data_IF_719518504996
#
_entry.id   IF_719518504996
#
_cell.length_a   1.000
_cell.length_b   1.000
_cell.length_c   1.000
_cell.angle_alpha   90.00
_cell.angle_beta   90.00
_cell.angle_gamma   90.00
#
_symmetry.space_group_name_H-M   'P 1'
#
loop_
_entity.id
_entity.type
_entity.pdbx_description
1 polymer ?
#
# COMPACT_ATOMS: atom_id res chain seq x y z
N UNK A 1 -53.33 -10.07 -28.51
CA UNK A 1 -53.52 -11.03 -27.17
C UNK A 1 -52.16 -11.30 -26.33
N UNK A 2 -50.85 -10.75 -25.81
CA UNK A 2 -49.36 -11.61 -25.89
C UNK A 2 -49.57 -12.09 -24.55
N UNK A 3 -49.74 -13.40 -24.20
CA UNK A 3 -49.76 -13.67 -23.24
C UNK A 3 -48.26 -13.63 -22.71
N UNK A 4 -47.59 -12.83 -21.56
CA UNK A 4 -46.38 -13.22 -20.60
C UNK A 4 -45.86 -14.36 -20.08
N UNK A 5 -44.82 -15.12 -20.35
CA UNK A 5 -44.85 -16.47 -19.95
C UNK A 5 -44.95 -16.64 -18.87
N UNK A 6 -45.54 -17.38 -17.74
CA UNK A 6 -45.39 -17.11 -16.41
C UNK A 6 -43.73 -17.93 -15.49
N UNK A 7 -43.50 -17.06 -14.90
CA UNK A 7 -42.10 -16.96 -14.22
C UNK A 7 -42.20 -18.59 -13.64
N UNK A 8 -41.32 -19.24 -13.40
CA UNK A 8 -41.51 -20.41 -12.31
C UNK A 8 -41.50 -20.17 -11.15
N UNK A 9 -42.47 -20.88 -9.99
CA UNK A 9 -42.55 -20.35 -8.71
C UNK A 9 -41.06 -20.18 -7.51
N UNK A 10 -40.38 -20.99 -8.18
CA UNK A 10 -39.47 -20.81 -7.64
C UNK A 10 -38.72 -19.30 -7.80
N UNK A 11 -38.62 -18.70 -8.85
CA UNK A 11 -38.42 -17.40 -8.54
C UNK A 11 -38.50 -16.45 -8.12
N UNK A 12 -40.33 -16.64 -8.24
CA UNK A 12 -41.20 -15.81 -7.22
C UNK A 12 -40.56 -15.96 -5.29
N UNK A 13 -41.09 -17.36 -5.10
CA UNK A 13 -40.16 -17.69 -3.62
C UNK A 13 -38.27 -16.83 -3.22
N UNK A 14 -37.80 -16.84 -4.53
CA UNK A 14 -36.56 -16.39 -3.98
C UNK A 14 -36.29 -14.81 -3.94
N UNK A 15 -37.48 -14.20 -4.29
CA UNK A 15 -37.36 -12.57 -4.28
C UNK A 15 -38.42 -12.39 -3.42
N UNK A 16 -39.29 -13.41 -2.42
CA UNK A 16 -40.09 -12.79 -1.67
C UNK A 16 -39.28 -13.20 -0.29
N UNK A 17 -38.03 -13.88 -0.05
CA UNK A 17 -37.09 -14.04 0.71
C UNK A 17 -36.61 -13.22 1.19
N UNK A 18 -35.70 -11.90 -0.23
CA UNK A 18 -35.22 -10.67 0.65
C UNK A 18 -36.10 -10.03 1.37
N UNK A 19 -36.24 -10.05 2.33
CA UNK A 19 -37.07 -9.15 3.64
C UNK A 19 -35.53 -7.93 3.52
N UNK A 20 -36.27 -6.77 3.86
CA UNK A 20 -35.43 -5.58 3.80
C UNK A 20 -34.78 -5.92 5.77
N UNK A 21 -33.11 -6.82 4.98
CA UNK A 21 -32.00 -6.61 5.88
C UNK A 21 -32.02 -5.41 6.93
N UNK A 22 -32.68 -5.53 8.17
CA UNK A 22 -32.76 -4.52 9.25
C UNK A 22 -30.92 -4.23 9.01
N UNK A 23 -30.71 -2.78 8.86
CA UNK A 23 -29.34 -2.08 8.66
C UNK A 23 -29.70 -1.45 10.08
N UNK A 24 -28.72 -1.52 11.01
CA UNK A 24 -28.49 -0.93 12.18
C UNK A 24 -28.04 0.37 11.78
N UNK A 25 -29.70 1.03 12.15
CA UNK A 25 -29.73 2.77 12.09
C UNK A 25 -28.50 3.45 12.03
N UNK A 26 -27.29 3.02 12.19
CA UNK A 26 -26.31 3.81 12.32
C UNK A 26 -25.67 3.90 11.05
N UNK A 27 -25.49 5.27 10.91
CA UNK A 27 -24.60 5.70 9.89
C UNK A 27 -23.44 5.22 9.71
N UNK A 28 -22.94 4.34 8.36
CA UNK A 28 -21.42 4.29 8.17
C UNK A 28 -20.41 5.12 8.78
N UNK A 29 -20.64 6.52 8.90
CA UNK A 29 -19.82 7.16 9.23
C UNK A 29 -19.42 7.52 10.46
N UNK A 30 -20.36 7.36 11.34
CA UNK A 30 -20.71 6.97 12.61
C UNK A 30 -19.74 5.60 13.31
N UNK A 31 -20.16 5.18 12.65
CA UNK A 31 -19.56 3.29 12.77
C UNK A 31 -17.80 3.58 12.63
N UNK A 32 -17.46 3.83 11.73
CA UNK A 32 -15.87 4.21 10.94
C UNK A 32 -15.64 5.18 12.34
N UNK A 33 -15.84 6.29 12.32
CA UNK A 33 -15.12 7.19 13.47
C UNK A 33 -15.22 6.37 14.88
N UNK A 34 -16.52 5.86 15.39
CA UNK A 34 -16.56 5.17 16.82
C UNK A 34 -15.35 4.63 16.55
N UNK A 35 -15.02 3.72 15.63
CA UNK A 35 -14.09 2.63 15.58
C UNK A 35 -12.39 3.10 16.00
N UNK A 36 -12.33 4.40 14.93
CA UNK A 36 -11.13 4.79 14.58
C UNK A 36 -11.07 5.49 16.24
N UNK A 37 -12.18 6.23 17.01
CA UNK A 37 -11.90 7.02 18.08
C UNK A 37 -11.54 6.22 19.15
N UNK A 38 -11.98 4.51 19.51
CA UNK A 38 -11.50 3.34 20.23
C UNK A 38 -10.48 3.04 20.19
N UNK A 39 -9.99 2.73 18.89
CA UNK A 39 -8.72 2.42 18.68
C UNK A 39 -7.12 3.38 19.29
N UNK A 40 -7.50 5.21 19.32
CA UNK A 40 -7.31 6.20 19.73
C UNK A 40 -7.24 5.75 21.22
N UNK A 41 -8.32 5.50 21.59
CA UNK A 41 -8.85 5.50 23.29
C UNK A 41 -7.86 4.48 23.49
N UNK A 42 -7.94 3.25 22.99
CA UNK A 42 -7.27 2.30 23.21
C UNK A 42 -5.95 2.33 23.44
N UNK A 43 -5.12 2.68 22.53
CA UNK A 43 -3.96 3.30 22.51
C UNK A 43 -3.38 4.05 24.04
N UNK A 44 -3.67 5.44 23.69
CA UNK A 44 -3.75 6.32 24.97
C UNK A 44 -4.08 5.69 25.99
N UNK A 45 -4.55 4.71 26.54
CA UNK A 45 -5.34 4.08 27.68
C UNK A 45 -3.98 3.08 27.98
N UNK A 46 -3.53 1.97 26.93
CA UNK A 46 -2.55 1.22 27.61
C UNK A 46 -1.21 1.66 27.53
N UNK A 47 -0.88 3.05 27.01
CA UNK A 47 0.44 3.62 26.86
C UNK A 47 0.74 4.17 28.13
N UNK A 48 -0.20 4.75 28.35
CA UNK A 48 -0.51 5.35 29.86
C UNK A 48 -0.42 5.21 30.95
N UNK A 49 -1.35 3.81 31.11
CA UNK A 49 -1.21 2.69 32.33
C UNK A 49 0.45 1.70 32.32
N UNK A 50 1.20 2.02 31.61
CA UNK A 50 2.75 0.97 31.67
C UNK A 50 2.58 -0.60 31.53
N UNK A 51 1.33 -0.80 30.63
CA UNK A 51 1.72 -2.21 30.50
C UNK A 51 2.16 -2.35 29.01
N UNK A 52 2.47 -1.63 28.12
CA UNK A 52 3.70 -1.58 27.49
C UNK A 52 4.93 -0.86 27.99
N UNK A 53 6.05 -1.35 27.27
CA UNK A 53 7.37 -0.63 27.11
C UNK A 53 6.87 0.38 26.08
N UNK A 54 7.91 1.63 26.96
CA UNK A 54 8.09 3.06 25.87
C UNK A 54 8.58 2.65 24.91
N UNK A 55 9.34 1.90 24.70
CA UNK A 55 10.60 1.65 23.49
C UNK A 55 9.86 0.92 22.52
N UNK A 56 9.37 0.15 22.94
CA UNK A 56 8.58 -0.57 21.15
C UNK A 56 7.23 -0.08 21.13
N UNK A 57 6.60 0.46 22.29
CA UNK A 57 5.12 1.29 21.99
C UNK A 57 5.21 2.45 22.09
N UNK A 58 5.22 3.65 21.97
CA UNK A 58 5.68 4.50 22.14
C UNK A 58 4.33 5.34 22.42
N UNK A 59 3.83 6.27 23.84
CA UNK A 59 2.38 7.21 23.50
C UNK A 59 1.78 8.06 23.28
N UNK A 60 1.29 8.53 22.35
CA UNK A 60 0.71 9.62 21.05
C UNK A 60 1.20 10.58 21.94
N UNK A 61 1.27 11.18 23.01
CA UNK A 61 2.28 12.05 23.09
C UNK A 61 3.95 12.22 23.18
N UNK A 62 4.37 10.95 23.13
CA UNK A 62 5.69 11.13 23.12
C UNK A 62 6.20 11.02 21.08
N UNK A 63 5.06 10.28 20.57
CA UNK A 63 5.23 10.80 18.94
C UNK A 63 4.94 11.73 18.56
N UNK A 64 3.86 12.79 18.91
CA UNK A 64 3.63 14.05 19.11
C UNK A 64 5.05 15.19 19.50
N UNK A 65 5.54 14.64 20.31
CA UNK A 65 6.84 15.50 21.19
C UNK A 65 7.62 15.21 20.03
N UNK A 66 7.79 14.09 19.53
CA UNK A 66 9.13 13.72 18.64
C UNK A 66 8.87 14.09 17.07
N UNK A 67 7.70 14.33 16.24
CA UNK A 67 6.93 14.95 15.52
C UNK A 67 7.80 16.41 15.72
N UNK A 68 6.92 17.36 16.77
CA UNK A 68 7.38 18.62 16.75
C UNK A 68 8.84 18.88 16.89
N UNK A 69 9.32 17.89 17.36
CA UNK A 69 11.08 18.25 17.40
C UNK A 69 12.05 17.90 16.31
N UNK A 70 11.26 17.03 15.44
CA UNK A 70 12.04 17.25 14.13
C UNK A 70 11.40 17.62 13.25
N UNK A 71 10.18 18.51 13.03
CA UNK A 71 10.19 19.23 12.35
C UNK A 71 11.11 21.02 12.80
N UNK A 72 11.12 20.96 13.92
CA UNK A 72 11.99 22.50 14.54
C UNK A 72 13.50 21.95 14.31
N UNK A 73 13.40 21.15 14.88
CA UNK A 73 15.10 20.30 15.41
C UNK A 73 15.82 19.80 13.78
N UNK A 74 15.20 19.59 13.38
CA UNK A 74 15.53 18.11 12.12
C UNK A 74 15.99 17.10 12.88
N UNK A 75 16.56 16.16 12.17
CA UNK A 75 16.74 15.11 12.68
C UNK A 75 18.13 14.51 11.76
N UNK A 76 18.65 13.80 12.79
CA UNK A 76 20.11 13.39 12.22
C UNK A 76 21.16 14.66 11.86
N UNK A 77 20.68 16.04 12.47
CA UNK A 77 21.88 17.27 11.42
C UNK A 77 21.04 17.96 10.44
N UNK A 78 19.99 17.74 9.75
CA UNK A 78 18.95 17.54 8.44
C UNK A 78 18.03 18.04 8.55
N UNK A 79 17.31 19.06 7.95
CA UNK A 79 16.31 19.70 8.19
C UNK A 79 15.00 18.54 7.79
N UNK A 80 13.48 18.18 7.92
CA UNK A 80 12.88 17.17 7.84
C UNK A 80 12.32 17.45 6.07
N UNK A 81 12.20 18.45 5.41
CA UNK A 81 11.96 18.55 4.09
C UNK A 81 12.96 18.44 3.45
N UNK A 82 14.98 18.45 4.11
CA UNK A 82 16.04 17.68 3.31
C UNK A 82 15.94 16.65 2.80
N UNK A 83 14.99 16.01 4.12
CA UNK A 83 15.02 14.12 4.16
C UNK A 83 13.65 13.97 2.77
N UNK A 84 12.81 14.72 3.03
CA UNK A 84 11.17 14.82 2.13
C UNK A 84 12.11 14.73 0.82
N UNK A 85 12.95 15.78 0.41
CA UNK A 85 13.47 15.97 -0.86
C UNK A 85 14.38 14.65 -1.41
N UNK A 86 15.28 14.78 -0.14
CA UNK A 86 16.07 13.47 -0.73
C UNK A 86 15.19 12.05 -0.92
N UNK A 87 14.26 12.00 -0.46
CA UNK A 87 13.24 10.45 -0.72
C UNK A 87 12.56 11.11 -2.24
N UNK A 88 11.96 12.04 -2.32
CA UNK A 88 11.14 12.32 -3.31
C UNK A 88 12.51 12.37 -4.99
N UNK A 89 12.79 12.79 -4.58
CA UNK A 89 14.49 12.18 -5.23
C UNK A 89 14.86 11.38 -6.20
N UNK A 90 15.01 10.26 -5.35
CA UNK A 90 14.80 8.85 -5.10
C UNK A 90 14.06 8.39 -6.08
N UNK A 91 12.75 8.66 -5.40
CA UNK A 91 11.71 8.01 -6.14
C UNK A 91 11.46 8.25 -7.39
N UNK A 92 11.27 9.95 -7.86
CA UNK A 92 11.72 9.98 -9.01
C UNK A 92 12.60 9.57 -10.02
N UNK A 93 13.70 9.30 -9.68
CA UNK A 93 14.44 8.66 -10.05
C UNK A 93 13.97 7.27 -10.89
N UNK A 94 13.52 6.15 -9.91
CA UNK A 94 13.34 5.19 -9.73
C UNK A 94 12.25 4.62 -10.78
N UNK A 95 11.25 5.89 -10.56
CA UNK A 95 9.99 6.13 -11.00
C UNK A 95 10.29 6.29 -12.66
N UNK A 96 11.39 7.33 -13.39
CA UNK A 96 11.35 7.76 -14.67
C UNK A 96 12.34 6.29 -15.00
N UNK A 97 13.05 5.34 -14.69
CA UNK A 97 13.33 4.47 -14.62
C UNK A 97 12.30 3.50 -15.45
N UNK A 98 11.90 2.90 -14.40
CA UNK A 98 11.06 2.04 -13.93
C UNK A 98 9.93 2.36 -15.04
N UNK A 99 9.17 3.25 -15.54
CA UNK A 99 8.28 3.83 -16.15
C UNK A 99 8.64 3.58 -18.06
N UNK A 100 9.99 4.60 -18.12
CA UNK A 100 10.84 3.95 -19.05
C UNK A 100 11.20 2.90 -19.97
N UNK A 101 11.58 1.88 -18.97
CA UNK A 101 11.64 0.52 -19.40
C UNK A 101 10.44 -0.40 -19.58
N UNK A 102 9.29 -0.10 -18.45
CA UNK A 102 8.42 -1.05 -18.18
C UNK A 102 7.33 -1.12 -18.92
N UNK A 103 7.21 0.09 -19.54
CA UNK A 103 6.12 0.43 -20.61
C UNK A 103 6.24 0.24 -21.82
N UNK A 104 7.48 0.71 -22.61
CA UNK A 104 7.50 -0.04 -24.10
C UNK A 104 7.93 -1.73 -23.90
N UNK A 105 8.77 -1.95 -22.79
CA UNK A 105 8.00 -3.55 -22.92
C UNK A 105 6.87 -4.46 -22.54
N UNK A 106 6.13 -4.21 -21.99
CA UNK A 106 4.71 -3.98 -21.37
C UNK A 106 4.35 -3.78 -22.77
N UNK A 107 4.42 -2.65 -23.89
CA UNK A 107 3.50 -3.01 -25.03
C UNK A 107 4.13 -3.46 -25.96
N UNK A 108 5.40 -3.72 -25.77
CA UNK A 108 6.45 -4.85 -27.15
C UNK A 108 5.22 -6.11 -26.68
N UNK A 109 4.98 -6.46 -25.51
CA UNK A 109 4.84 -8.02 -25.40
C UNK A 109 3.13 -8.19 -25.18
N UNK A 110 2.69 -6.53 -25.08
CA UNK A 110 1.28 -6.69 -25.44
C UNK A 110 0.56 -6.84 -27.24
N UNK A 111 1.78 -6.60 -28.24
CA UNK A 111 2.05 -6.41 -29.63
C UNK A 111 2.46 -7.37 -30.31
N UNK A 112 3.70 -8.31 -29.52
CA UNK A 112 4.24 -9.04 -30.06
C UNK A 112 4.52 -10.77 -29.21
N UNK A 113 3.73 -11.35 -30.12
CA UNK A 113 3.64 -13.12 -29.21
C UNK A 113 4.84 -13.32 -28.63
N UNK A 114 5.73 -13.42 -29.55
CA UNK A 114 6.98 -13.81 -29.09
C UNK A 114 7.61 -12.64 -27.86
N UNK A 115 7.57 -11.59 -27.98
CA UNK A 115 8.36 -11.03 -26.73
C UNK A 115 7.69 -11.22 -25.72
N UNK A 116 6.33 -11.26 -25.75
CA UNK A 116 5.64 -11.70 -24.50
C UNK A 116 6.17 -13.26 -24.04
N UNK A 117 6.00 -14.05 -24.46
CA UNK A 117 6.47 -15.37 -24.64
C UNK A 117 7.47 -15.73 -23.90
N UNK A 118 8.97 -14.98 -24.08
CA UNK A 118 10.25 -14.61 -23.22
C UNK A 118 9.95 -13.78 -21.88
N UNK A 119 9.44 -12.50 -22.18
CA UNK A 119 9.35 -12.12 -20.82
C UNK A 119 8.32 -12.31 -19.59
N UNK A 120 6.99 -12.46 -20.13
CA UNK A 120 5.89 -12.64 -19.04
C UNK A 120 6.36 -13.78 -18.03
N UNK A 121 7.48 -14.70 -18.30
CA UNK A 121 7.89 -15.89 -17.17
C UNK A 121 8.65 -15.22 -16.11
N UNK A 122 9.56 -14.31 -16.81
CA UNK A 122 10.55 -13.27 -15.68
C UNK A 122 9.41 -12.85 -14.70
N UNK A 123 8.81 -11.90 -15.49
CA UNK A 123 7.88 -10.98 -14.65
C UNK A 123 6.87 -11.55 -13.75
N UNK A 124 6.16 -12.67 -14.24
CA UNK A 124 5.11 -13.63 -13.58
C UNK A 124 6.33 -14.45 -11.72
N UNK A 125 7.48 -14.38 -12.18
CA UNK A 125 8.14 -15.30 -10.92
C UNK A 125 8.19 -14.12 -10.17
N UNK A 126 8.84 -12.99 -10.76
CA UNK A 126 8.98 -11.77 -10.20
C UNK A 126 8.27 -10.74 -9.44
N UNK A 127 6.82 -11.00 -10.11
CA UNK A 127 6.25 -10.29 -9.38
C UNK A 127 5.49 -10.39 -8.02
N UNK A 128 5.29 -11.98 -7.53
CA UNK A 128 5.19 -12.25 -6.40
C UNK A 128 6.04 -11.86 -5.20
N UNK A 129 6.94 -11.72 -5.73
CA UNK A 129 8.11 -11.60 -4.35
C UNK A 129 8.48 -10.65 -3.81
N UNK A 130 8.35 -10.33 -2.74
CA UNK A 130 8.38 -9.51 -1.56
C UNK A 130 9.71 -8.21 -2.00
N UNK A 131 9.77 -6.55 -2.24
CA UNK A 131 11.03 -6.12 -2.34
C UNK A 131 12.15 -6.12 -1.71
N UNK A 132 11.52 -6.46 -0.29
CA UNK A 132 12.54 -6.84 0.60
C UNK A 132 13.21 -7.76 0.81
N UNK A 133 12.54 -9.01 0.19
CA UNK A 133 13.28 -10.63 0.10
C UNK A 133 14.65 -10.05 -0.50
N UNK A 134 14.87 -9.56 -1.80
CA UNK A 134 15.83 -8.90 -2.66
C UNK A 134 16.63 -7.70 -2.20
N UNK A 135 16.48 -7.24 -1.10
CA UNK A 135 17.08 -5.82 -0.63
C UNK A 135 18.45 -6.23 -0.14
N UNK A 136 18.31 -7.62 0.29
CA UNK A 136 19.77 -7.27 1.10
C UNK A 136 20.74 -7.94 0.04
N UNK A 137 20.48 -8.70 -1.16
CA UNK A 137 21.43 -8.85 -2.42
C UNK A 137 21.62 -7.01 -2.90
N UNK A 138 20.48 -6.63 -3.19
CA UNK A 138 21.09 -5.73 -3.63
C UNK A 138 21.83 -4.68 -2.98
N UNK A 139 22.04 -4.49 -1.71
CA UNK A 139 23.16 -3.85 -0.92
C UNK A 139 24.29 -4.63 -0.48
N UNK A 140 24.55 -5.92 -1.02
CA UNK A 140 25.65 -6.77 -0.45
C UNK A 140 26.28 -6.58 -1.94
N UNK A 141 25.50 -6.16 -3.62
CA UNK A 141 26.25 -5.65 -4.07
C UNK A 141 26.25 -4.11 -4.81
N UNK A 142 25.42 -3.53 -4.44
CA UNK A 142 25.79 -1.96 -4.55
C UNK A 142 26.03 -1.15 -3.58
N UNK A 143 26.45 -1.35 -2.64
CA UNK A 143 26.52 -0.61 -0.81
C UNK A 143 25.14 -0.64 -0.10
N UNK A 144 25.06 0.30 1.17
CA UNK A 144 23.82 0.83 1.56
C UNK A 144 23.44 2.27 1.10
N UNK A 145 24.51 2.50 -0.07
CA UNK A 145 24.29 4.23 0.06
C UNK A 145 22.50 4.24 -1.05
N UNK A 146 22.66 5.44 -1.82
CA UNK A 146 21.33 5.87 -2.68
C UNK A 146 21.13 5.00 -3.56
N UNK A 147 22.30 4.41 -4.27
CA UNK A 147 21.60 3.54 -5.42
C UNK A 147 20.84 2.63 -5.14
N UNK A 148 21.26 1.53 -4.00
CA UNK A 148 20.50 0.47 -3.56
C UNK A 148 19.03 0.68 -3.49
N UNK A 149 19.14 2.02 -2.70
CA UNK A 149 17.38 2.29 -2.76
C UNK A 149 16.56 2.75 -4.30
N UNK A 150 17.35 3.18 -5.24
CA UNK A 150 17.05 3.35 -5.75
C UNK A 150 16.86 2.32 -6.73
N UNK A 151 17.40 1.68 -7.07
CA UNK A 151 17.83 -0.24 -7.33
C UNK A 151 16.17 -0.72 -6.90
N UNK A 152 16.37 -0.61 -5.68
CA UNK A 152 14.90 -1.55 -5.03
C UNK A 152 13.50 -0.76 -5.77
N UNK A 153 13.84 0.58 -5.34
CA UNK A 153 12.30 1.02 -5.56
C UNK A 153 12.08 0.96 -7.38
N UNK A 154 13.22 0.96 -7.68
CA UNK A 154 12.89 0.61 -9.50
C UNK A 154 12.50 -0.57 -9.60
N UNK A 155 12.93 -1.91 -8.83
CA UNK A 155 12.42 -3.08 -9.10
C UNK A 155 10.93 -3.34 -8.70
N UNK A 156 10.45 -2.42 -7.49
CA UNK A 156 9.28 -2.70 -7.27
C UNK A 156 8.51 -1.88 -8.18
N UNK A 157 8.74 -0.97 -8.24
CA UNK A 157 7.63 -0.38 -9.82
C UNK A 157 7.91 -0.88 -10.93
N UNK A 158 8.81 -1.39 -11.38
CA UNK A 158 8.99 -2.51 -12.56
C UNK A 158 7.66 -3.21 -12.99
N UNK A 159 7.68 -4.40 -12.41
CA UNK A 159 6.29 -5.15 -12.66
C UNK A 159 5.20 -4.75 -12.40
N UNK A 160 4.57 -3.88 -11.79
CA UNK A 160 3.06 -3.08 -11.74
C UNK A 160 3.40 -2.33 -13.19
N UNK A 161 3.89 -1.88 -13.49
CA UNK A 161 4.35 -0.94 -14.59
C UNK A 161 4.32 -1.50 -16.29
N UNK A 162 4.73 -2.80 -15.94
CA UNK A 162 5.06 -3.91 -17.24
C UNK A 162 3.66 -4.52 -17.52
#
# INVERSE_FOLDING_TARGET
MTAQPEQPAILRARRASSGPKKTFGISPRVLSVSAISIVIALWFLVTNLGWVNPQFFPSPQSVWSAFVKILIDGYKGQSLLSHIGSSMRRLLIAFVFSFGLAVPMGLASGYFKPVRAVIDPFIEFYRPLPPLAYYTLIVIWLGIDDESKVALLFLAGFAPLY
#
